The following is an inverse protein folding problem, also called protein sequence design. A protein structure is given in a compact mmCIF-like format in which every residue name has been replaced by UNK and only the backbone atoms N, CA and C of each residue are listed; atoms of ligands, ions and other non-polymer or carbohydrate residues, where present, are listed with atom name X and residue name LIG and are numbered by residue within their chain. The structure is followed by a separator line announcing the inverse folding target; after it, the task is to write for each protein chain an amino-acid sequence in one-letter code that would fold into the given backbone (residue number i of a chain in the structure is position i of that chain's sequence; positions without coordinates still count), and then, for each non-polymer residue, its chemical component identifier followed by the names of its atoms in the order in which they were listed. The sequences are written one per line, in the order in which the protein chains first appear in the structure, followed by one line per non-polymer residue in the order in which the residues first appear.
data_IF_951557864587
#
_entry.id   IF_951557864587
#
_cell.length_a   1.000
_cell.length_b   1.000
_cell.length_c   1.000
_cell.angle_alpha   90.00
_cell.angle_beta   90.00
_cell.angle_gamma   90.00
#
_symmetry.space_group_name_H-M   'P 1'
#
loop_
_entity.id
_entity.type
_entity.pdbx_description
1 polymer ?
#
# COMPACT_ATOMS: atom_id res chain seq x y z
N UNK A 1 -8.10 5.26 16.99
CA UNK A 1 -8.73 4.80 15.54
C UNK A 1 -7.52 5.45 14.55
N UNK A 2 -6.86 3.98 13.67
CA UNK A 2 -6.12 4.00 12.61
C UNK A 2 -6.37 5.09 11.31
N UNK A 3 -6.68 5.94 11.39
CA UNK A 3 -6.98 6.82 10.08
C UNK A 3 -5.77 6.75 9.25
N UNK A 4 -5.42 6.03 8.07
CA UNK A 4 -4.31 6.08 6.96
C UNK A 4 -5.02 6.20 6.00
N UNK A 5 -4.35 7.15 5.25
CA UNK A 5 -4.55 7.72 3.88
C UNK A 5 -3.43 7.41 2.91
N UNK A 6 -4.41 6.75 1.51
CA UNK A 6 -3.25 7.17 0.48
C UNK A 6 -4.24 7.78 -0.68
N UNK A 7 -3.38 8.91 -0.98
CA UNK A 7 -3.76 9.85 -1.73
C UNK A 7 -5.31 10.55 -1.35
N UNK A 8 -6.68 10.25 -2.22
CA UNK A 8 -7.76 10.78 -1.78
C UNK A 8 -8.18 9.80 -1.17
N UNK A 9 -8.02 8.47 -1.01
CA UNK A 9 -8.71 6.93 -0.50
C UNK A 9 -8.17 7.23 1.30
N UNK A 10 -9.38 7.21 1.89
CA UNK A 10 -9.10 7.05 3.47
C UNK A 10 -9.43 5.84 4.06
N UNK A 11 -8.46 5.11 4.90
CA UNK A 11 -8.67 3.76 5.48
C UNK A 11 -9.38 4.32 6.68
N UNK A 12 -10.53 3.95 6.89
CA UNK A 12 -11.65 4.20 8.03
C UNK A 12 -13.01 3.21 8.31
N UNK A 13 -13.37 2.96 9.07
CA UNK A 13 -14.17 2.39 9.36
C UNK A 13 -15.25 1.91 8.72
N UNK A 14 -15.61 3.02 8.19
CA UNK A 14 -16.88 2.73 6.63
C UNK A 14 -16.18 2.21 5.77
N UNK A 15 -14.81 1.98 5.13
CA UNK A 15 -14.23 2.36 3.89
C UNK A 15 -13.66 0.26 4.70
N UNK A 16 -11.92 0.77 4.24
CA UNK A 16 -11.54 -0.61 4.76
C UNK A 16 -10.64 -0.11 6.18
N UNK A 17 -10.40 -1.43 6.93
CA UNK A 17 -9.58 -0.55 8.15
C UNK A 17 -8.11 -1.71 7.90
N UNK A 18 -6.99 -1.40 7.57
CA UNK A 18 -5.97 -2.34 7.91
C UNK A 18 -5.31 -2.41 9.18
N UNK A 19 -5.56 -3.85 9.62
CA UNK A 19 -4.78 -4.29 10.67
C UNK A 19 -3.56 -4.86 11.54
N UNK A 20 -2.57 -4.99 10.31
CA UNK A 20 -1.79 -4.65 10.19
C UNK A 20 -1.13 -3.97 9.15
N UNK A 21 0.60 -3.26 9.34
CA UNK A 21 0.88 -2.30 7.96
C UNK A 21 2.49 -3.05 8.46
N UNK A 22 3.23 -3.84 7.46
CA UNK A 22 4.34 -4.54 7.27
C UNK A 22 5.32 -3.74 6.06
N UNK A 23 5.97 -3.09 6.51
CA UNK A 23 7.66 -2.64 5.37
C UNK A 23 8.19 -3.34 5.67
N UNK A 24 9.19 -3.48 4.17
CA UNK A 24 10.63 -3.61 3.91
C UNK A 24 11.40 -2.82 3.30
N UNK A 25 12.46 -2.64 3.72
CA UNK A 25 13.31 -1.43 3.15
C UNK A 25 14.57 -1.99 3.00
N UNK A 26 14.83 -2.38 1.54
CA UNK A 26 16.51 -2.96 1.40
C UNK A 26 17.42 -2.00 0.91
N UNK A 27 18.63 -1.98 0.82
CA UNK A 27 20.24 -1.25 0.94
C UNK A 27 20.88 -2.04 -0.22
N UNK A 28 21.15 -1.49 -0.92
CA UNK A 28 22.34 -2.04 -2.18
C UNK A 28 23.48 -1.72 -1.61
N UNK A 29 24.62 -2.71 -1.64
CA UNK A 29 25.70 -3.08 -0.99
C UNK A 29 26.64 -3.55 -2.38
N UNK A 30 27.42 -2.66 -2.62
CA UNK A 30 28.28 -3.30 -3.80
C UNK A 30 29.57 -4.15 -3.06
N UNK A 31 30.13 -5.53 -3.90
CA UNK A 31 30.46 -6.63 -3.19
C UNK A 31 32.28 -5.97 -4.23
N UNK A 32 32.94 -6.02 -3.42
CA UNK A 32 34.68 -5.97 -4.29
C UNK A 32 35.72 -6.80 -3.73
N UNK A 33 35.44 -8.18 -4.43
CA UNK A 33 36.84 -8.88 -4.00
C UNK A 33 37.66 -8.47 -3.69
N UNK A 34 38.78 -8.55 -2.78
CA UNK A 34 40.52 -8.01 -2.61
C UNK A 34 40.79 -9.81 -2.18
N UNK A 35 42.29 -10.12 -2.89
CA UNK A 35 43.23 -10.61 -2.70
C UNK A 35 43.59 -10.65 -1.31
N UNK A 36 43.62 -11.84 -0.43
CA UNK A 36 43.96 -11.87 0.91
C UNK A 36 43.54 -11.34 2.32
N UNK A 37 42.29 -10.52 2.18
CA UNK A 37 41.43 -10.25 2.94
C UNK A 37 40.43 -10.23 2.67
N UNK A 38 39.48 -9.35 3.51
CA UNK A 38 37.76 -9.65 3.39
C UNK A 38 37.07 -8.96 2.46
N UNK A 39 36.23 -8.81 1.56
CA UNK A 39 35.87 -8.28 0.61
C UNK A 39 35.47 -6.62 0.83
N UNK A 40 35.29 -5.46 -0.30
CA UNK A 40 35.07 -4.58 0.11
C UNK A 40 33.79 -4.73 0.22
N UNK A 41 32.65 -3.82 1.27
CA UNK A 41 31.70 -3.38 0.44
C UNK A 41 31.33 -2.28 0.00
N UNK A 42 30.83 -1.38 -0.60
CA UNK A 42 30.48 0.07 -0.74
C UNK A 42 28.83 0.23 -0.69
N UNK A 43 28.24 0.73 -0.47
CA UNK A 43 26.85 1.79 -0.50
C UNK A 43 27.20 2.37 -1.49
N UNK A 44 25.81 1.30 -2.27
CA UNK A 44 25.33 2.40 -4.01
C UNK A 44 24.31 2.84 -3.86
N UNK A 45 23.75 2.85 -2.50
CA UNK A 45 22.27 3.49 -2.94
C UNK A 45 21.44 2.94 -1.77
N UNK A 46 19.69 3.34 -1.33
CA UNK A 46 18.44 2.91 -1.28
C UNK A 46 18.23 1.68 -2.66
N UNK A 47 17.92 0.09 -1.67
CA UNK A 47 16.99 -0.63 -2.57
C UNK A 47 15.40 -0.43 -2.75
N UNK A 48 14.99 -1.31 -2.67
CA UNK A 48 13.53 -1.33 -2.86
C UNK A 48 12.46 -1.23 -1.84
N UNK A 49 11.75 -0.62 -1.38
CA UNK A 49 11.02 -0.42 -0.37
C UNK A 49 9.47 -0.57 -0.84
N UNK A 50 8.74 -1.55 0.22
CA UNK A 50 7.55 -2.16 0.11
C UNK A 50 7.18 -1.71 1.36
N UNK A 51 5.32 -1.56 1.07
CA UNK A 51 4.54 -1.65 2.50
C UNK A 51 3.41 -2.63 2.07
N UNK A 52 3.10 -3.49 2.72
CA UNK A 52 1.81 -4.43 2.82
C UNK A 52 1.43 -3.93 3.74
N UNK A 53 -0.13 -3.95 3.32
CA UNK A 53 -1.31 -3.41 4.48
C UNK A 53 -1.99 -4.23 4.30
N UNK A 54 -2.51 -5.24 5.60
CA UNK A 54 -3.36 -6.21 5.65
C UNK A 54 -4.60 -5.92 6.54
N UNK A 55 -5.82 -6.40 6.52
CA UNK A 55 -6.78 -6.02 6.90
C UNK A 55 -8.05 -7.23 6.97
N UNK A 56 -8.92 -7.17 7.61
CA UNK A 56 -10.37 -7.96 7.11
C UNK A 56 -11.62 -7.08 7.12
N UNK A 57 -11.88 -6.73 6.13
CA UNK A 57 -13.62 -5.98 5.79
C UNK A 57 -14.96 -7.04 6.02
N UNK A 58 -15.61 -6.49 7.02
CA UNK A 58 -16.29 -6.88 7.51
C UNK A 58 -18.07 -6.28 6.68
N UNK A 59 -18.75 -7.10 5.82
CA UNK A 59 -20.05 -6.58 5.11
C UNK A 59 -20.82 -5.68 6.04
N UNK A 60 -21.14 -5.80 7.49
CA UNK A 60 -22.47 -5.21 7.98
C UNK A 60 -21.80 -4.04 8.62
N UNK A 61 -20.58 -3.95 8.72
CA UNK A 61 -19.36 -2.97 8.77
C UNK A 61 -18.86 -1.61 8.14
N UNK A 62 -18.36 -2.19 6.77
CA UNK A 62 -17.40 -1.35 5.96
C UNK A 62 -18.06 -1.96 4.40
N UNK A 63 -17.77 -0.89 3.96
CA UNK A 63 -18.35 -1.32 2.39
C UNK A 63 -16.94 -1.80 1.60
N UNK A 64 -16.72 -2.86 1.88
CA UNK A 64 -15.17 -3.99 1.94
C UNK A 64 -15.24 -3.64 -0.14
N UNK A 65 -16.02 -4.51 -0.74
CA UNK A 65 -16.04 -4.45 -2.09
C UNK A 65 -16.31 -3.48 -3.02
N UNK A 66 -16.57 -2.48 -2.64
CA UNK A 66 -16.79 -0.80 -3.02
C UNK A 66 -15.39 -0.27 -3.26
N UNK A 67 -15.07 -0.28 -1.74
CA UNK A 67 -13.32 0.26 -1.77
C UNK A 67 -12.46 -0.57 -1.99
N UNK A 68 -12.72 -2.01 -2.23
CA UNK A 68 -11.67 -2.26 -2.84
C UNK A 68 -11.59 -2.45 -4.21
N UNK A 69 -12.95 -2.26 -4.80
CA UNK A 69 -12.57 -1.64 -6.64
C UNK A 69 -12.26 -0.45 -6.40
N UNK A 70 -12.68 0.56 -5.84
CA UNK A 70 -12.11 2.29 -6.07
C UNK A 70 -10.79 1.72 -5.98
N UNK A 71 -10.14 1.30 -4.96
CA UNK A 71 -8.48 0.87 -5.00
C UNK A 71 -8.17 0.25 -6.35
N UNK A 72 -8.69 -0.42 -7.02
CA UNK A 72 -8.32 -1.24 -7.83
C UNK A 72 -8.53 0.30 -9.26
N UNK A 73 -9.38 1.05 -9.42
CA UNK A 73 -9.34 1.79 -10.30
C UNK A 73 -8.08 3.13 -10.02
N UNK A 74 -7.76 3.21 -9.05
CA UNK A 74 -6.86 4.24 -8.02
C UNK A 74 -5.42 3.30 -8.80
N UNK A 75 -5.47 1.91 -8.83
CA UNK A 75 -4.10 1.48 -9.29
C UNK A 75 -4.03 1.34 -10.88
N UNK A 76 -5.55 1.22 -11.74
CA UNK A 76 -5.02 1.37 -13.06
C UNK A 76 -4.77 2.45 -13.19
N UNK A 77 -5.03 3.55 -12.75
CA UNK A 77 -4.38 4.87 -13.47
C UNK A 77 -2.91 5.02 -13.54
N UNK A 78 -2.20 3.78 -12.87
CA UNK A 78 -0.78 4.17 -12.77
C UNK A 78 -0.01 5.33 -12.17
N UNK A 79 -0.66 6.41 -11.24
CA UNK A 79 -0.39 7.15 -10.33
C UNK A 79 -0.12 6.56 -9.71
N UNK A 80 0.93 7.81 -8.76
CA UNK A 80 1.76 7.64 -7.57
C UNK A 80 0.69 8.33 -6.26
N UNK A 81 0.49 7.84 -5.32
CA UNK A 81 -0.37 8.27 -4.02
C UNK A 81 0.47 8.51 -3.07
N UNK A 82 0.05 9.58 -2.03
CA UNK A 82 1.11 10.37 -0.70
C UNK A 82 0.26 8.96 -0.07
N UNK A 83 0.90 8.38 0.94
CA UNK A 83 0.58 7.11 2.00
C UNK A 83 1.07 7.86 3.58
N UNK A 84 0.15 8.40 4.20
CA UNK A 84 -0.24 8.89 5.05
C UNK A 84 -0.91 8.18 6.64
N UNK A 85 -0.22 8.34 7.61
CA UNK A 85 -0.62 7.08 9.07
C UNK A 85 -1.65 8.22 9.34
N UNK A 86 -2.39 7.35 10.53
CA UNK A 86 -3.34 8.27 11.48
C UNK A 86 -2.21 8.64 12.65
N UNK A 87 -1.27 8.85 12.24
CA UNK A 87 0.03 10.01 14.03
C UNK A 87 0.16 11.14 12.47
N UNK A 88 -0.16 11.28 11.21
CA UNK A 88 0.02 12.28 10.88
C UNK A 88 1.54 11.99 9.95
N UNK A 89 2.33 10.99 10.04
CA UNK A 89 2.94 10.57 9.26
C UNK A 89 3.28 10.18 7.61
N UNK A 90 3.83 11.30 7.12
CA UNK A 90 3.76 10.90 5.50
C UNK A 90 5.42 9.86 5.18
N UNK A 91 4.40 8.91 4.15
CA UNK A 91 5.39 7.87 4.26
C UNK A 91 5.74 8.08 2.81
N UNK A 92 5.29 9.04 1.84
CA UNK A 92 5.98 9.06 0.78
C UNK A 92 5.05 9.09 -0.79
N UNK A 93 5.72 9.05 -1.46
CA UNK A 93 4.49 8.38 -2.82
C UNK A 93 4.71 6.75 -2.97
N UNK A 94 3.99 6.46 -3.42
CA UNK A 94 3.72 5.02 -3.28
C UNK A 94 3.08 4.35 -4.91
N UNK A 95 2.93 3.54 -5.25
CA UNK A 95 2.17 2.93 -5.67
C UNK A 95 1.58 1.64 -5.74
N UNK A 96 0.56 1.39 -6.21
CA UNK A 96 -0.58 -0.27 -5.50
C UNK A 96 0.05 -0.89 -7.05
N UNK A 97 0.67 -2.30 -6.34
CA UNK A 97 1.67 -3.13 -7.15
C UNK A 97 0.37 -4.35 -7.09
N UNK A 98 0.04 -4.53 -6.35
CA UNK A 98 -0.85 -6.02 -6.00
C UNK A 98 -1.97 -5.51 -4.81
N UNK A 99 -3.39 -6.22 -5.27
CA UNK A 99 -4.33 -6.18 -4.44
C UNK A 99 -4.92 -7.41 -4.41
N UNK A 100 -5.12 -7.86 -3.01
CA UNK A 100 -5.67 -9.37 -3.01
C UNK A 100 -6.70 -9.60 -2.03
N UNK A 101 -7.83 -9.93 -2.55
CA UNK A 101 -9.00 -10.39 -2.09
C UNK A 101 -9.40 -11.79 -1.56
N UNK A 102 -9.65 -12.52 -0.38
CA UNK A 102 -10.57 -13.31 -0.48
C UNK A 102 -11.45 -13.65 0.78
N UNK A 103 -12.95 -13.53 0.10
CA UNK A 103 -14.21 -13.69 0.33
C UNK A 103 -14.95 -15.16 0.77
N UNK A 104 -15.44 -14.82 2.26
CA UNK A 104 -15.73 -16.07 2.58
C UNK A 104 -16.97 -15.67 3.65
N UNK A 105 -17.67 -16.47 4.10
CA UNK A 105 -18.99 -16.78 4.60
C UNK A 105 -20.23 -15.61 3.88
N UNK A 106 -20.29 -16.30 2.70
CA UNK A 106 -21.45 -15.75 1.72
C UNK A 106 -22.80 -15.73 2.09
N UNK A 107 -23.49 -14.45 1.89
CA UNK A 107 -24.73 -14.09 2.38
C UNK A 107 -25.92 -15.42 1.17
N UNK A 108 -27.03 -15.30 1.53
CA UNK A 108 -27.92 -16.35 0.27
C UNK A 108 -28.04 -15.59 -0.97
N UNK A 109 -27.59 -14.28 -1.20
CA UNK A 109 -27.35 -13.63 -2.02
C UNK A 109 -26.12 -13.18 -3.22
N UNK A 110 -24.99 -14.39 -2.36
CA UNK A 110 -23.59 -14.43 -3.05
C UNK A 110 -23.33 -13.41 -3.14
N UNK A 111 -23.10 -12.57 -2.37
CA UNK A 111 -21.85 -11.56 -1.25
C UNK A 111 -21.85 -11.64 -0.30
N UNK A 112 -19.86 -11.75 0.07
CA UNK A 112 -19.64 -11.87 0.88
C UNK A 112 -19.56 -11.34 2.11
N UNK A 113 -19.71 -11.81 3.36
CA UNK A 113 -20.04 -11.42 5.07
C UNK A 113 -18.55 -10.73 5.25
N UNK A 114 -17.28 -11.64 4.73
CA UNK A 114 -16.20 -11.57 5.39
C UNK A 114 -15.18 -11.52 4.55
N UNK A 115 -14.79 -10.20 4.20
CA UNK A 115 -13.31 -10.10 3.07
C UNK A 115 -12.01 -9.91 3.24
N UNK A 116 -11.30 -10.94 3.51
CA UNK A 116 -9.79 -10.39 3.98
C UNK A 116 -8.72 -9.97 2.71
N UNK A 117 -7.66 -8.88 3.06
CA UNK A 117 -7.57 -8.27 2.18
C UNK A 117 -5.83 -7.89 2.36
N UNK A 118 -5.08 -7.87 1.10
CA UNK A 118 -4.03 -7.80 1.20
C UNK A 118 -3.46 -6.35 0.39
N UNK A 119 -3.32 -5.28 0.21
CA UNK A 119 -2.50 -4.15 -0.57
C UNK A 119 -0.92 -4.06 -0.57
N UNK A 120 -0.67 -4.38 -1.63
CA UNK A 120 0.82 -4.37 -1.81
C UNK A 120 1.53 -3.19 -2.61
N UNK A 121 2.19 -1.85 -2.05
CA UNK A 121 2.48 -1.16 -2.12
C UNK A 121 3.97 -0.72 -2.42
N UNK A 122 4.66 -0.02 -3.23
CA UNK A 122 5.88 -0.30 -3.67
C UNK A 122 6.17 1.49 -3.61
N UNK A 123 7.41 1.56 -3.26
CA UNK A 123 7.76 3.56 -3.13
C UNK A 123 8.09 3.66 -4.62
N UNK A 124 7.80 4.87 -5.07
CA UNK A 124 8.76 5.70 -6.02
C UNK A 124 9.63 6.68 -5.53
N UNK A 125 10.48 7.09 -6.15
CA UNK A 125 11.06 7.83 -6.21
C UNK A 125 10.81 9.25 -7.14
N UNK A 126 9.66 9.48 -7.50
CA UNK A 126 8.82 10.09 -8.14
C UNK A 126 8.33 11.26 -7.26
N UNK A 127 8.66 12.80 -7.06
CA UNK A 127 7.62 13.80 -6.62
C UNK A 127 5.85 13.09 -6.97
N UNK A 128 5.66 13.14 -6.43
CA UNK A 128 4.23 12.75 -6.55
C UNK A 128 3.46 13.90 -7.71
N UNK A 129 3.16 13.68 -8.88
CA UNK A 129 2.66 14.36 -9.71
C UNK A 129 1.15 14.43 -9.82
N UNK A 130 0.90 15.71 -8.49
CA UNK A 130 -0.65 15.34 -8.25
C UNK A 130 -1.05 16.26 -9.23
N UNK A 131 -1.81 15.34 -9.78
CA UNK A 131 -2.77 15.78 -11.06
C UNK A 131 -4.04 16.79 -10.56
N UNK A 132 -3.50 18.63 -11.00
CA UNK A 132 -4.48 19.46 -10.63
C UNK A 132 -6.04 19.24 -11.29
N UNK A 133 -6.32 18.36 -10.85
CA UNK A 133 -8.12 18.44 -10.93
C UNK A 133 -8.64 19.40 -10.24
N UNK A 134 -8.66 20.85 -10.59
CA UNK A 134 -9.62 21.90 -9.91
C UNK A 134 -9.05 23.02 -11.25
N UNK A 135 -9.99 22.98 -11.85
CA UNK A 135 -11.10 24.23 -12.74
C UNK A 135 -11.78 24.13 -13.80
N UNK A 136 -12.79 24.02 -13.81
CA UNK A 136 -13.81 24.32 -14.23
C UNK A 136 -15.21 25.22 -13.86
#
# INVERSE_FOLDING_TARGET
MSMMALGLFVFELPTLTPAELSRSSDWRHARTGRVGTSDAHQYTGPGEDTISLTGVAMAELQAGEASLDELRDMAATGDCWSLTDGTGKVYGAWVITGIQEKKSAFFGDGKARKIEFTIDLLAVDAAPRQSAAGRA
#
